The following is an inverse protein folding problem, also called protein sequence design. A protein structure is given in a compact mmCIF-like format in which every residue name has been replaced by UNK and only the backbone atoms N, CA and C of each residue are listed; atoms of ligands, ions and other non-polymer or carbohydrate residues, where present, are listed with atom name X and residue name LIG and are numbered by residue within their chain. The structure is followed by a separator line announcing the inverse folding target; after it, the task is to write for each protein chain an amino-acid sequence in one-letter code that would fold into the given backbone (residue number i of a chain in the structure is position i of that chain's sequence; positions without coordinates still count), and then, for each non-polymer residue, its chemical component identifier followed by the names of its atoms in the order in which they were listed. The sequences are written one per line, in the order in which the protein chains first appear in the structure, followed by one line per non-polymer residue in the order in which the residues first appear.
data_IF_370299408979
#
_entry.id   IF_370299408979
#
_cell.length_a   1.000
_cell.length_b   1.000
_cell.length_c   1.000
_cell.angle_alpha   90.00
_cell.angle_beta   90.00
_cell.angle_gamma   90.00
#
_symmetry.space_group_name_H-M   'P 1'
#
loop_
_entity.id
_entity.type
_entity.pdbx_description
1 polymer ?
#
# COMPACT_ATOMS: atom_id res chain seq x y z
N UNK A 1 -15.77 -16.95 -6.68
CA UNK A 1 -14.83 -17.08 -6.03
C UNK A 1 -15.05 -18.27 -5.30
N UNK A 2 -13.46 -19.36 -5.41
CA UNK A 2 -13.73 -20.41 -4.48
C UNK A 2 -12.15 -20.52 -3.93
N UNK A 3 -12.44 -21.12 -2.71
CA UNK A 3 -11.15 -21.29 -1.95
C UNK A 3 -10.54 -22.95 -2.39
N UNK A 4 -9.72 -22.61 -2.95
CA UNK A 4 -9.14 -24.22 -3.44
C UNK A 4 -8.00 -24.50 -2.59
N UNK A 5 -7.76 -25.79 -1.58
CA UNK A 5 -6.44 -26.53 -0.87
C UNK A 5 -5.40 -26.98 -2.12
N UNK A 6 -4.11 -26.24 -1.66
CA UNK A 6 -3.62 -26.67 -2.03
C UNK A 6 -1.82 -27.14 -0.90
N UNK A 7 -0.68 -27.92 -1.49
CA UNK A 7 0.52 -28.08 -1.32
C UNK A 7 0.96 -26.72 -0.46
N UNK A 8 1.34 -26.56 0.62
CA UNK A 8 2.55 -25.34 0.65
C UNK A 8 3.97 -25.85 -0.01
N UNK A 9 4.43 -24.42 -0.65
CA UNK A 9 5.84 -24.47 -1.03
C UNK A 9 6.35 -24.82 0.22
N UNK A 10 7.70 -26.52 -0.72
CA UNK A 10 8.76 -26.77 -0.04
C UNK A 10 9.55 -25.56 0.49
N UNK A 11 9.64 -24.51 -0.34
CA UNK A 11 10.79 -24.01 0.35
C UNK A 11 9.89 -22.64 1.15
N UNK A 12 9.44 -22.39 1.27
CA UNK A 12 8.50 -21.02 2.24
C UNK A 12 9.00 -20.66 3.16
N UNK A 13 10.17 -21.73 3.85
CA UNK A 13 10.79 -20.60 5.13
C UNK A 13 11.88 -19.99 4.05
N UNK A 14 12.52 -20.74 2.78
CA UNK A 14 13.68 -20.09 2.43
C UNK A 14 13.21 -18.56 1.85
N UNK A 15 12.33 -18.86 1.35
CA UNK A 15 11.38 -17.42 0.34
C UNK A 15 11.45 -16.22 1.61
N UNK A 16 10.51 -17.12 2.54
CA UNK A 16 10.10 -15.77 3.34
C UNK A 16 11.35 -15.02 3.63
N UNK A 17 12.31 -16.10 3.95
CA UNK A 17 13.71 -15.54 4.67
C UNK A 17 14.27 -14.67 3.52
N UNK A 18 14.11 -14.63 2.51
CA UNK A 18 15.16 -13.99 1.33
C UNK A 18 14.75 -12.64 1.12
N UNK A 19 13.26 -12.44 1.45
CA UNK A 19 12.54 -11.82 1.65
C UNK A 19 12.12 -10.62 2.85
N UNK A 20 12.85 -11.09 3.58
CA UNK A 20 12.47 -10.32 4.92
C UNK A 20 11.16 -10.72 5.16
N UNK A 21 10.40 -11.23 5.42
CA UNK A 21 8.94 -11.25 5.13
C UNK A 21 8.80 -12.37 6.92
N UNK A 22 8.06 -12.20 7.73
CA UNK A 22 7.82 -12.58 8.53
C UNK A 22 5.81 -13.32 8.90
N UNK A 23 6.24 -14.32 7.54
CA UNK A 23 5.07 -15.07 7.84
C UNK A 23 4.09 -16.01 8.77
N UNK A 24 5.03 -16.02 10.23
CA UNK A 24 4.29 -16.18 11.39
C UNK A 24 5.05 -14.90 12.57
N UNK A 25 3.62 -14.48 13.51
CA UNK A 25 4.27 -13.89 14.64
C UNK A 25 4.53 -14.47 15.42
N UNK A 26 5.29 -14.07 16.79
CA UNK A 26 5.52 -14.40 18.24
C UNK A 26 4.73 -15.31 18.78
N UNK A 27 3.13 -15.17 18.78
CA UNK A 27 2.27 -16.19 19.14
C UNK A 27 2.19 -17.45 18.15
N UNK A 28 2.68 -17.81 16.97
CA UNK A 28 2.87 -18.79 15.98
C UNK A 28 1.55 -18.62 15.34
N UNK A 29 0.82 -17.28 15.21
CA UNK A 29 0.13 -16.83 13.92
C UNK A 29 0.36 -16.61 12.66
N UNK A 30 0.19 -17.78 11.73
CA UNK A 30 0.75 -17.22 10.24
C UNK A 30 0.01 -16.83 9.84
N UNK A 31 1.12 -15.30 9.80
CA UNK A 31 0.68 -13.91 8.15
C UNK A 31 0.59 -14.47 7.23
N UNK A 32 1.04 -15.70 6.50
CA UNK A 32 1.02 -16.02 5.19
C UNK A 32 0.84 -17.57 5.18
N UNK A 33 -0.06 -17.89 4.62
CA UNK A 33 -0.94 -19.19 4.39
C UNK A 33 -1.40 -19.65 3.17
N UNK A 34 -0.20 -20.58 2.64
CA UNK A 34 -0.14 -21.22 1.52
C UNK A 34 -1.27 -23.04 1.13
N UNK A 35 -1.61 -22.55 2.09
CA UNK A 35 -2.69 -24.02 2.58
C UNK A 35 -3.56 -24.25 1.38
N UNK A 36 -4.33 -22.78 0.95
CA UNK A 36 -5.37 -22.73 -0.51
C UNK A 36 -4.93 -21.63 -0.85
N UNK A 37 -5.39 -21.10 -1.90
CA UNK A 37 -5.41 -19.89 -2.59
C UNK A 37 -7.08 -19.68 -3.32
N UNK A 38 -7.42 -18.91 -3.67
CA UNK A 38 -8.48 -17.96 -3.94
C UNK A 38 -8.76 -17.65 -5.38
N UNK A 39 -9.65 -18.88 -6.28
CA UNK A 39 -9.46 -18.46 -7.55
C UNK A 39 -11.10 -17.42 -7.69
N UNK A 40 -10.62 -16.92 -9.12
CA UNK A 40 -11.89 -15.97 -9.19
C UNK A 40 -11.77 -16.01 -11.10
N UNK A 41 -12.85 -15.85 -11.18
CA UNK A 41 -13.07 -15.53 -12.90
C UNK A 41 -12.73 -14.11 -13.28
N UNK A 42 -12.27 -13.89 -14.11
CA UNK A 42 -12.01 -12.72 -15.01
C UNK A 42 -13.17 -11.34 -14.85
N UNK A 43 -14.48 -12.22 -14.92
CA UNK A 43 -15.87 -11.02 -14.50
C UNK A 43 -16.12 -10.95 -13.23
N UNK A 44 -15.42 -12.13 -12.21
CA UNK A 44 -15.71 -11.72 -10.99
C UNK A 44 -14.62 -10.61 -10.85
N UNK A 45 -13.91 -10.61 -10.92
CA UNK A 45 -12.34 -9.31 -10.68
C UNK A 45 -12.92 -7.62 -11.07
N UNK A 46 -13.17 -7.51 -12.84
CA UNK A 46 -13.84 -6.68 -13.06
C UNK A 46 -15.09 -5.81 -12.46
N UNK A 47 -16.38 -6.99 -12.39
CA UNK A 47 -17.76 -6.58 -12.01
C UNK A 47 -17.90 -6.68 -10.70
N UNK A 48 -17.35 -7.65 -9.62
CA UNK A 48 -17.59 -7.70 -8.71
C UNK A 48 -16.47 -7.19 -7.76
N UNK A 49 -15.56 -6.30 -8.15
CA UNK A 49 -14.26 -6.11 -7.33
C UNK A 49 -13.76 -4.65 -7.82
N UNK A 50 -13.06 -4.56 -9.12
CA UNK A 50 -12.96 -3.56 -9.79
C UNK A 50 -13.33 -2.35 -9.39
N UNK A 51 -14.77 -2.89 -10.68
CA UNK A 51 -15.57 -1.48 -10.34
C UNK A 51 -16.26 -0.80 -9.26
N UNK A 52 -16.87 -1.50 -8.46
CA UNK A 52 -17.42 -1.52 -6.98
C UNK A 52 -16.17 -0.52 -6.13
N UNK A 53 -14.77 -1.12 -6.64
CA UNK A 53 -13.48 0.01 -5.91
C UNK A 53 -13.47 1.03 -6.54
N UNK A 54 -13.44 1.74 -7.66
CA UNK A 54 -13.76 2.71 -8.62
C UNK A 54 -14.38 3.28 -8.00
N UNK A 55 -15.54 2.88 -7.76
CA UNK A 55 -16.87 3.51 -7.62
C UNK A 55 -16.95 4.14 -6.10
N UNK A 56 -16.23 3.11 -4.94
CA UNK A 56 -16.11 3.61 -3.37
C UNK A 56 -14.86 4.82 -3.65
N UNK A 57 -13.81 4.54 -4.28
CA UNK A 57 -12.85 5.38 -4.41
C UNK A 57 -13.48 6.97 -4.77
N UNK A 58 -14.60 6.97 -5.64
CA UNK A 58 -15.01 8.30 -6.25
C UNK A 58 -15.97 8.97 -4.55
N UNK A 59 -16.74 8.10 -4.29
CA UNK A 59 -17.40 8.32 -3.25
C UNK A 59 -16.72 8.66 -2.10
N UNK A 60 -15.28 8.17 -1.28
CA UNK A 60 -14.36 8.30 -0.61
C UNK A 60 -13.81 9.82 -0.78
N UNK A 61 -13.71 10.18 -1.63
CA UNK A 61 -12.98 11.32 -1.99
C UNK A 61 -13.90 12.49 -2.13
N UNK A 62 -15.36 12.52 -2.47
CA UNK A 62 -16.46 12.73 -1.91
C UNK A 62 -16.93 12.84 -0.69
N UNK A 63 -16.53 12.27 0.49
CA UNK A 63 -16.74 12.67 1.43
C UNK A 63 -15.32 12.99 1.92
N UNK A 64 -14.11 13.48 1.69
CA UNK A 64 -13.42 14.13 1.71
C UNK A 64 -13.23 15.82 1.52
N UNK A 65 -14.17 15.54 0.23
CA UNK A 65 -14.30 17.45 -0.35
C UNK A 65 -15.50 17.84 0.18
N UNK A 66 -16.24 16.68 1.58
CA UNK A 66 -17.10 17.37 1.81
C UNK A 66 -16.78 18.02 3.00
N UNK A 67 -15.77 17.26 3.93
CA UNK A 67 -15.12 17.18 5.24
C UNK A 67 -14.63 18.29 5.37
N UNK A 68 -13.50 18.37 4.35
CA UNK A 68 -12.66 19.90 4.34
C UNK A 68 -13.40 20.92 4.46
N UNK A 69 -14.78 21.36 4.20
CA UNK A 69 -15.18 22.16 4.01
C UNK A 69 -16.18 22.54 5.16
N UNK A 70 -16.08 22.24 6.01
CA UNK A 70 -16.67 21.76 7.30
C UNK A 70 -16.23 21.39 8.22
N UNK A 71 -15.83 22.30 9.56
CA UNK A 71 -14.86 22.22 10.45
C UNK A 71 -15.78 21.74 12.08
N UNK A 72 -17.22 21.56 11.58
CA UNK A 72 -17.60 20.31 12.72
C UNK A 72 -17.69 19.16 12.24
N UNK A 73 -17.13 18.97 11.20
CA UNK A 73 -17.15 17.22 10.33
C UNK A 73 -15.68 16.88 10.79
N UNK A 74 -14.25 18.11 10.48
CA UNK A 74 -12.91 18.00 11.01
C UNK A 74 -13.47 17.60 12.57
N UNK A 75 -13.76 18.52 13.62
CA UNK A 75 -13.85 18.45 15.11
C UNK A 75 -14.18 16.49 15.54
N UNK A 76 -15.30 16.62 14.35
CA UNK A 76 -16.07 15.36 15.06
C UNK A 76 -14.97 13.89 14.08
N UNK A 77 -14.18 14.32 13.90
CA UNK A 77 -13.31 13.44 13.04
C UNK A 77 -11.84 13.09 13.69
N UNK A 78 -11.94 14.07 15.06
CA UNK A 78 -10.62 14.41 15.74
C UNK A 78 -9.77 15.22 15.18
N UNK A 79 -9.99 15.62 14.40
CA UNK A 79 -8.83 16.37 13.76
C UNK A 79 -8.58 17.66 14.45
N UNK A 80 -7.23 17.95 14.55
CA UNK A 80 -7.28 19.23 15.72
C UNK A 80 -7.26 20.14 15.16
N UNK A 81 -7.44 21.13 15.61
CA UNK A 81 -8.02 22.76 14.36
C UNK A 81 -6.99 23.11 13.85
N UNK A 82 -5.56 23.23 14.31
CA UNK A 82 -4.25 24.01 13.42
C UNK A 82 -3.99 22.95 12.43
N UNK A 83 -4.49 22.20 11.76
CA UNK A 83 -4.35 21.38 10.76
C UNK A 83 -5.82 21.63 9.54
N UNK A 84 -6.30 22.02 9.94
CA UNK A 84 -7.68 22.52 9.03
C UNK A 84 -7.18 22.54 8.37
N UNK A 85 -7.28 24.33 8.13
CA UNK A 85 -6.37 24.69 7.18
C UNK A 85 -5.13 24.34 5.81
N UNK A 86 -4.70 23.80 6.52
CA UNK A 86 -3.34 23.01 6.00
C UNK A 86 -4.37 21.86 5.10
N UNK A 87 -5.39 21.03 5.76
CA UNK A 87 -5.53 19.89 5.03
C UNK A 87 -6.57 20.52 3.58
N UNK A 88 -7.38 21.65 4.49
CA UNK A 88 -8.28 22.63 3.06
C UNK A 88 -7.11 22.97 2.04
N UNK A 89 -6.25 23.57 2.31
CA UNK A 89 -5.28 24.32 1.21
C UNK A 89 -4.74 22.74 0.24
N UNK A 90 -4.11 21.86 0.80
CA UNK A 90 -3.63 20.35 0.35
C UNK A 90 -4.84 19.93 -0.91
N UNK A 91 -6.61 19.98 -0.20
CA UNK A 91 -6.92 19.01 -1.15
C UNK A 91 -7.47 20.21 -1.85
N UNK A 92 -7.24 21.31 -1.62
CA UNK A 92 -7.80 22.79 -3.42
C UNK A 92 -6.48 22.51 -3.98
N UNK A 93 -5.63 22.55 -3.36
CA UNK A 93 -4.15 22.74 -4.58
C UNK A 93 -4.25 21.14 -5.59
N UNK A 94 -5.02 19.99 -5.47
CA UNK A 94 -5.12 19.06 -6.02
C UNK A 94 -3.62 17.82 -5.55
N UNK A 95 -3.38 18.10 -4.33
CA UNK A 95 -2.07 17.30 -4.32
C UNK A 95 -2.38 15.73 -4.40
N UNK A 96 -1.52 14.94 -4.94
CA UNK A 96 -1.00 13.71 -5.49
C UNK A 96 -1.13 12.79 -4.19
N UNK A 97 -1.71 11.76 -4.47
CA UNK A 97 -1.31 10.26 -3.54
C UNK A 97 -0.44 9.87 -4.48
N UNK A 98 -0.72 8.63 -3.97
CA UNK A 98 0.49 7.53 -4.25
C UNK A 98 -0.41 6.07 -4.47
N UNK A 99 -0.89 5.61 -3.29
CA UNK A 99 -1.67 4.62 -3.31
C UNK A 99 -2.69 3.87 -1.96
N UNK A 100 -3.29 3.11 -2.11
CA UNK A 100 -4.66 3.25 -0.86
C UNK A 100 -4.72 1.35 -0.72
N UNK A 101 -5.39 1.34 0.07
CA UNK A 101 -5.90 -0.06 0.68
C UNK A 101 -7.12 -0.23 1.02
N UNK A 102 -7.97 -0.55 0.08
CA UNK A 102 -9.60 -0.78 0.79
C UNK A 102 -9.44 -2.62 1.08
N UNK A 103 -9.97 -2.90 1.95
CA UNK A 103 -10.46 -3.90 2.83
C UNK A 103 -11.83 -4.46 2.72
N UNK A 104 -12.10 -5.24 2.09
CA UNK A 104 -13.64 -5.48 1.28
C UNK A 104 -13.87 -6.94 1.69
N UNK A 105 -15.09 -7.09 1.99
CA UNK A 105 -16.05 -8.04 1.84
C UNK A 105 -16.48 -9.03 0.68
N UNK A 106 -15.97 -9.95 0.61
CA UNK A 106 -16.70 -10.48 -1.09
C UNK A 106 -17.06 -12.34 -0.59
N UNK A 107 -18.09 -12.80 -0.69
CA UNK A 107 -18.69 -13.90 -1.08
C UNK A 107 -18.79 -14.53 -2.52
N UNK A 108 -18.99 -13.82 -3.28
CA UNK A 108 -19.30 -14.05 -4.91
C UNK A 108 -20.85 -14.38 -4.98
N UNK A 109 -21.34 -13.56 -4.13
CA UNK A 109 -23.16 -13.07 -4.38
C UNK A 109 -23.25 -11.73 -4.80
N UNK A 110 -22.79 -10.96 -6.03
CA UNK A 110 -22.66 -9.77 -6.15
C UNK A 110 -21.26 -8.78 -5.59
N UNK A 111 -21.26 -7.47 -5.62
CA UNK A 111 -20.27 -6.85 -5.16
C UNK A 111 -19.79 -6.77 -4.21
N UNK A 112 -18.48 -6.66 -3.91
CA UNK A 112 -17.43 -6.72 -3.11
C UNK A 112 -18.34 -5.33 -2.14
N UNK A 113 -18.36 -5.56 -0.42
CA UNK A 113 -18.58 -4.48 -0.16
C UNK A 113 -17.14 -3.92 0.87
N UNK A 114 -17.14 -2.18 0.91
CA UNK A 114 -16.11 -1.93 2.12
C UNK A 114 -16.41 -2.02 3.32
N UNK A 115 -15.42 -2.36 3.76
CA UNK A 115 -15.41 -3.02 5.21
C UNK A 115 -14.37 -1.72 6.00
N UNK A 116 -13.09 -1.21 5.07
CA UNK A 116 -12.15 0.18 5.73
C UNK A 116 -11.46 0.31 4.35
N UNK A 117 -10.89 1.98 4.40
CA UNK A 117 -10.27 2.38 3.17
C UNK A 117 -9.40 2.58 4.26
N UNK A 118 -7.85 2.62 4.01
CA UNK A 118 -6.45 2.59 4.23
C UNK A 118 -5.78 3.52 3.42
N UNK A 119 -5.96 4.93 3.43
CA UNK A 119 -5.48 5.69 2.80
C UNK A 119 -4.29 6.61 3.28
N UNK A 120 -3.59 6.22 4.40
CA UNK A 120 -2.08 6.99 5.29
C UNK A 120 -1.52 6.07 4.71
N UNK A 121 -1.23 5.05 5.88
CA UNK A 121 0.39 4.11 5.28
C UNK A 121 -0.19 2.63 5.62
N UNK A 122 -0.92 2.16 4.33
CA UNK A 122 -1.32 0.94 4.41
C UNK A 122 -0.29 0.33 4.39
N UNK A 123 0.04 -1.10 4.94
CA UNK A 123 0.94 -2.10 4.90
C UNK A 123 0.69 -3.09 3.91
N UNK A 124 0.98 -4.30 3.99
CA UNK A 124 0.88 -5.30 2.81
C UNK A 124 1.46 -5.45 1.61
N UNK A 125 1.87 -4.23 1.35
CA UNK A 125 1.81 -3.66 -0.37
C UNK A 125 2.85 -4.95 -1.29
N UNK A 126 4.35 -5.12 -0.55
CA UNK A 126 5.22 -5.81 -0.89
C UNK A 126 4.72 -7.41 -0.80
N UNK A 127 3.87 -7.58 0.15
CA UNK A 127 3.26 -9.50 -0.25
C UNK A 127 2.46 -9.14 -1.10
N UNK A 128 1.70 -8.22 -1.25
CA UNK A 128 0.77 -7.96 -2.67
C UNK A 128 1.14 -8.19 -4.24
N UNK A 129 2.44 -6.77 -3.98
CA UNK A 129 3.29 -6.56 -5.59
C UNK A 129 4.18 -7.88 -6.02
N UNK A 130 4.61 -8.07 -4.86
CA UNK A 130 6.30 -9.36 -5.22
C UNK A 130 5.65 -10.45 -4.56
N UNK A 131 5.52 -11.08 -3.49
CA UNK A 131 5.36 -12.14 -2.41
C UNK A 131 4.61 -13.08 -3.49
N UNK A 132 3.31 -12.64 -3.56
CA UNK A 132 1.92 -13.10 -4.51
C UNK A 132 1.98 -13.72 -5.91
N UNK A 133 3.32 -12.43 -6.47
CA UNK A 133 3.51 -13.31 -7.61
C UNK A 133 4.38 -14.43 -7.84
N UNK A 134 5.79 -14.02 -7.08
CA UNK A 134 6.56 -15.24 -6.80
C UNK A 134 5.84 -16.66 -6.06
N UNK A 135 5.10 -16.65 -5.31
CA UNK A 135 4.31 -17.40 -5.31
C UNK A 135 3.38 -18.27 -6.58
N UNK A 136 2.76 -17.36 -6.97
CA UNK A 136 2.33 -18.15 -8.31
C UNK A 136 2.98 -18.63 -9.40
N UNK A 137 4.51 -17.63 -9.45
CA UNK A 137 5.62 -18.17 -10.32
C UNK A 137 5.86 -19.42 -10.09
N UNK A 138 6.25 -20.10 -8.91
CA UNK A 138 6.82 -21.41 -8.35
C UNK A 138 5.69 -21.98 -8.28
N UNK A 139 4.60 -21.83 -7.42
CA UNK A 139 3.58 -22.98 -7.67
C UNK A 139 3.10 -23.44 -9.13
N UNK A 140 3.25 -22.80 -9.92
CA UNK A 140 3.20 -23.06 -11.19
C UNK A 140 4.46 -24.24 -11.70
N UNK A 141 5.62 -23.40 -11.51
CA UNK A 141 6.73 -24.60 -11.91
C UNK A 141 6.45 -25.50 -11.56
N UNK A 142 6.32 -25.80 -9.66
CA UNK A 142 6.19 -27.21 -9.29
C UNK A 142 4.73 -27.55 -9.16
N UNK A 143 4.27 -27.28 -10.49
CA UNK A 143 2.45 -27.64 -10.63
C UNK A 143 1.46 -28.19 -9.09
N UNK A 144 1.68 -27.06 -8.38
CA UNK A 144 0.95 -27.22 -7.48
C UNK A 144 -0.62 -26.20 -7.86
N UNK A 145 -0.65 -25.65 -8.45
CA UNK A 145 -1.45 -25.64 -9.32
C UNK A 145 -1.32 -24.97 -10.81
N UNK A 146 -2.95 -25.46 -11.63
CA UNK A 146 -2.84 -25.40 -13.04
C UNK A 146 -2.24 -24.42 -13.57
N UNK A 147 -1.68 -24.79 -14.78
CA UNK A 147 -1.31 -24.11 -16.12
C UNK A 147 -1.99 -23.17 -16.17
N UNK A 148 -1.89 -21.50 -16.63
CA UNK A 148 -2.52 -20.20 -16.95
C UNK A 148 -3.23 -19.77 -15.85
N UNK A 149 -3.05 -20.41 -14.41
CA UNK A 149 -3.06 -19.41 -13.71
C UNK A 149 -2.52 -17.88 -13.76
N UNK A 150 -2.78 -16.67 -13.53
CA UNK A 150 -2.44 -15.35 -13.62
C UNK A 150 -3.32 -14.86 -12.24
N UNK A 151 -2.33 -13.67 -11.88
CA UNK A 151 -2.90 -12.74 -10.78
C UNK A 151 -3.16 -11.77 -11.84
N UNK A 152 -4.48 -10.63 -11.37
CA UNK A 152 -4.61 -9.58 -11.65
C UNK A 152 -4.37 -8.42 -11.09
N UNK A 153 -2.70 -8.10 -11.35
CA UNK A 153 -1.84 -7.31 -10.56
C UNK A 153 -0.99 -6.82 -11.15
N UNK A 154 -1.07 -5.55 -11.15
CA UNK A 154 0.13 -4.48 -12.23
C UNK A 154 0.47 -3.55 -10.92
N UNK A 155 0.28 -3.76 -9.66
CA UNK A 155 0.88 -2.41 -9.03
C UNK A 155 2.09 -2.24 -9.05
N UNK A 156 3.01 -2.91 -8.82
CA UNK A 156 4.47 -2.61 -9.10
C UNK A 156 4.67 -1.80 -10.24
N UNK A 157 4.01 -2.41 -11.49
CA UNK A 157 4.15 -1.34 -12.36
C UNK A 157 4.00 0.01 -12.27
N UNK A 158 2.32 -0.04 -11.91
CA UNK A 158 1.59 1.33 -11.82
C UNK A 158 2.08 2.09 -10.95
N UNK A 159 3.03 1.81 -9.47
CA UNK A 159 3.46 2.39 -8.19
C UNK A 159 4.78 3.27 -9.13
N UNK A 160 5.51 2.64 -9.91
CA UNK A 160 7.00 2.78 -10.46
C UNK A 160 6.56 3.79 -11.69
N UNK A 161 5.35 3.77 -12.10
CA UNK A 161 4.87 4.70 -13.03
C UNK A 161 4.40 6.24 -12.46
N UNK A 162 3.73 6.31 -10.95
CA UNK A 162 2.88 7.19 -10.55
C UNK A 162 4.24 7.90 -10.47
N UNK A 163 5.04 7.26 -9.51
CA UNK A 163 6.60 8.26 -9.04
C UNK A 163 6.56 9.56 -10.36
N UNK A 164 7.10 9.22 -11.65
CA UNK A 164 7.28 10.57 -11.80
C UNK A 164 5.89 12.15 -12.14
N UNK A 165 4.89 11.52 -11.73
CA UNK A 165 4.07 12.11 -11.39
C UNK A 165 3.57 13.34 -10.65
N UNK A 166 4.18 12.60 -9.30
CA UNK A 166 4.36 13.26 -8.40
C UNK A 166 4.45 14.44 -7.89
N UNK A 167 5.25 15.20 -8.83
CA UNK A 167 6.01 16.44 -8.76
C UNK A 167 7.17 16.89 -7.20
N UNK A 168 7.41 15.61 -7.76
CA UNK A 168 9.17 15.38 -6.96
C UNK A 168 10.19 16.12 -7.58
N UNK A 169 10.69 17.05 -7.19
CA UNK A 169 11.70 18.12 -7.79
C UNK A 169 13.09 17.69 -7.72
N UNK A 170 13.49 17.08 -6.53
CA UNK A 170 14.82 16.58 -6.32
C UNK A 170 15.09 15.57 -5.97
N UNK A 171 14.48 15.30 -5.06
CA UNK A 171 14.88 13.79 -3.75
C UNK A 171 13.81 13.45 -2.89
N UNK A 172 13.25 12.19 -2.79
CA UNK A 172 12.09 11.98 -2.12
C UNK A 172 12.86 11.17 -0.76
N UNK A 173 12.12 12.05 0.12
CA UNK A 173 12.25 11.36 1.42
C UNK A 173 11.50 9.94 2.28
N UNK A 174 11.94 9.09 2.52
CA UNK A 174 10.99 7.89 2.75
C UNK A 174 11.57 8.03 4.25
N UNK A 175 10.46 8.07 5.16
CA UNK A 175 10.57 7.99 6.65
C UNK A 175 9.78 7.29 7.33
N UNK A 176 9.75 6.41 8.53
CA UNK A 176 8.94 5.30 8.97
C UNK A 176 9.66 5.00 10.49
N UNK A 177 9.10 4.45 11.07
CA UNK A 177 9.31 3.97 12.77
C UNK A 177 10.26 3.07 12.18
N UNK A 178 11.44 2.61 12.79
CA UNK A 178 12.07 1.88 11.96
C UNK A 178 12.34 0.65 13.03
N UNK A 179 11.37 0.64 13.91
CA UNK A 179 10.96 -0.59 15.18
C UNK A 179 10.27 -1.07 14.59
N UNK A 180 9.30 -0.94 13.44
CA UNK A 180 8.39 -1.37 13.28
C UNK A 180 8.40 -2.12 11.90
N UNK A 181 8.51 -3.51 11.86
CA UNK A 181 9.40 -3.93 10.75
C UNK A 181 8.13 -4.05 9.55
N UNK A 182 6.80 -4.51 9.68
CA UNK A 182 5.91 -3.89 8.41
C UNK A 182 5.83 -2.55 7.65
N UNK A 183 6.00 -1.22 8.50
CA UNK A 183 6.22 -0.51 7.91
C UNK A 183 7.54 -0.11 7.22
N UNK A 184 8.44 -0.79 7.81
CA UNK A 184 10.09 -0.67 7.24
C UNK A 184 10.12 -1.26 5.69
N UNK A 185 9.27 -2.85 6.04
CA UNK A 185 9.27 -3.61 4.60
C UNK A 185 8.81 -2.95 3.34
N UNK A 186 7.18 -2.24 3.51
CA UNK A 186 6.72 -1.51 2.78
C UNK A 186 7.25 -0.22 2.39
N UNK A 187 8.09 1.11 3.18
CA UNK A 187 8.90 1.59 3.00
C UNK A 187 10.04 1.40 1.94
N UNK A 188 10.91 0.28 2.18
CA UNK A 188 12.14 -0.29 1.72
C UNK A 188 11.96 -0.44 0.10
N UNK A 189 10.15 -1.06 0.07
CA UNK A 189 9.79 -1.43 -0.87
C UNK A 189 9.56 -0.53 -2.34
N UNK A 190 8.80 0.86 -1.41
CA UNK A 190 8.83 2.25 -1.77
C UNK A 190 9.66 2.83 -2.56
N UNK A 191 10.57 2.59 -1.75
CA UNK A 191 12.09 3.76 -2.16
C UNK A 191 12.55 2.89 -3.42
N UNK A 192 12.41 1.50 -3.32
CA UNK A 192 12.88 0.58 -4.27
C UNK A 192 12.14 1.04 -5.99
N UNK A 193 10.94 0.86 -6.04
CA UNK A 193 9.82 1.89 -6.64
C UNK A 193 10.27 3.54 -7.60
N UNK A 194 10.81 3.75 -6.38
CA UNK A 194 10.96 5.11 -6.84
C UNK A 194 11.68 5.62 -7.03
N UNK A 195 13.11 4.54 -6.77
CA UNK A 195 15.01 4.19 -7.86
C UNK A 195 14.29 3.61 -8.66
N UNK A 196 13.69 2.57 -9.25
CA UNK A 196 13.33 2.79 -10.12
C UNK A 196 12.79 3.38 -11.13
N UNK A 197 11.77 4.37 -10.96
CA UNK A 197 11.00 5.75 -11.71
C UNK A 197 12.01 6.78 -11.92
N UNK A 198 13.55 6.46 -11.77
CA UNK A 198 14.94 7.14 -11.89
C UNK A 198 14.67 8.52 -10.73
N UNK A 199 13.95 8.52 -9.23
CA UNK A 199 13.60 9.27 -8.10
C UNK A 199 15.20 9.11 -7.37
N UNK A 200 15.95 10.00 -6.83
CA UNK A 200 16.95 10.40 -6.09
C UNK A 200 16.41 10.09 -4.13
N UNK A 201 16.61 9.01 -3.85
CA UNK A 201 16.21 8.72 -2.77
C UNK A 201 16.84 8.99 -1.20
N UNK A 202 16.00 9.15 -0.21
CA UNK A 202 16.58 9.34 1.08
C UNK A 202 15.96 8.44 2.04
N UNK A 203 16.34 7.77 2.73
CA UNK A 203 15.91 7.35 3.81
C UNK A 203 16.26 7.30 5.00
N UNK A 204 15.45 7.48 6.23
CA UNK A 204 15.70 8.16 7.28
C UNK A 204 14.79 7.36 8.13
N UNK A 205 14.81 7.54 9.80
CA UNK A 205 14.11 7.14 10.60
C UNK A 205 13.22 8.44 10.73
N UNK A 206 11.37 8.38 11.72
CA UNK A 206 11.24 9.43 11.97
C UNK A 206 11.61 10.41 13.18
N UNK A 207 12.06 9.45 13.81
CA UNK A 207 13.49 9.96 14.66
C UNK A 207 14.34 11.02 14.74
N UNK A 208 14.61 10.92 13.35
CA UNK A 208 15.76 11.93 12.88
C UNK A 208 15.67 13.11 11.86
N UNK A 209 14.32 13.40 12.01
CA UNK A 209 13.25 14.53 11.15
C UNK A 209 13.63 15.46 12.16
N UNK A 210 15.23 16.60 11.47
CA UNK A 210 14.78 17.92 12.34
C UNK A 210 14.07 18.83 11.70
N UNK A 211 14.55 20.22 12.23
CA UNK A 211 14.01 21.25 11.85
C UNK A 211 14.79 22.67 11.67
N UNK A 212 15.21 23.11 11.02
CA UNK A 212 15.87 24.56 10.49
C UNK A 212 15.49 25.49 10.98
N UNK A 213 15.87 26.37 10.90
CA UNK A 213 15.53 28.04 12.21
C UNK A 213 14.53 28.50 11.27
N UNK A 214 14.28 27.92 9.76
CA UNK A 214 12.90 28.71 9.29
C UNK A 214 11.76 27.98 9.41
N UNK A 215 11.75 27.16 10.69
CA UNK A 215 10.85 25.68 10.76
C UNK A 215 10.61 24.81 9.57
N UNK A 216 11.27 24.30 8.65
CA UNK A 216 11.60 23.46 7.57
C UNK A 216 11.60 22.26 8.18
N UNK A 217 10.95 21.44 7.78
CA UNK A 217 11.46 19.75 8.42
C UNK A 217 13.37 19.48 7.34
N UNK A 218 14.29 18.69 8.23
CA UNK A 218 15.06 18.96 7.64
C UNK A 218 15.57 17.45 7.74
N UNK A 219 16.88 16.55 6.85
CA UNK A 219 17.29 15.60 6.53
C UNK A 219 18.58 15.35 7.94
N UNK A 220 19.35 14.58 7.67
CA UNK A 220 20.40 14.27 8.82
C UNK A 220 21.84 15.21 8.57
N UNK A 221 21.48 15.56 6.99
CA UNK A 221 22.64 16.06 6.53
C UNK A 221 21.89 17.97 6.33
N UNK A 222 20.89 17.64 6.87
CA UNK A 222 20.71 19.62 7.37
C UNK A 222 19.86 19.72 5.86
N UNK A 223 19.64 19.03 4.94
CA UNK A 223 18.76 19.76 3.57
C UNK A 223 17.32 19.31 3.69
N UNK A 224 16.39 20.77 3.49
CA UNK A 224 14.99 20.71 3.57
C UNK A 224 14.39 19.62 2.76
N UNK A 225 13.43 18.86 3.45
CA UNK A 225 12.90 17.83 3.03
C UNK A 225 11.35 18.45 2.46
N UNK A 226 11.12 18.25 1.24
CA UNK A 226 10.55 19.07 0.04
C UNK A 226 9.74 17.61 -0.41
N UNK A 227 9.91 16.65 -0.32
CA UNK A 227 8.97 15.74 -1.08
C UNK A 227 9.21 13.90 -0.22
#
# INVERSE_FOLDING_TARGET
MQRIPVTERPNLADAAAEHELEYSDSKGVTGWDESAYYQFTPQQIEEDIEGPAEELEDLCLQVVGRAVENEEVLSRLGIAEPFWDYIAQSWQSGEKNLYGRMDLSYNADGPAKLLEYNADTPTALYETAVFQWEWLEQATEQKLIPEGCDQLNDVHDSIVQAFPNMGIENMAHFACNHDIEDDKGTLDYLEECAREAGIDTCSLAMADIGTDDQGRFTDLDEQPITA
#
